data_IF_068860169677
#
_entry.id   IF_068860169677
#
_cell.length_a   1.000
_cell.length_b   1.000
_cell.length_c   1.000
_cell.angle_alpha   90.00
_cell.angle_beta   90.00
_cell.angle_gamma   90.00
#
_symmetry.space_group_name_H-M   'P 1'
#
loop_
_entity.id
_entity.type
_entity.pdbx_description
1 polymer ?
#
# COMPACT_ATOMS: atom_id res chain seq x y z
N UNK A 1 3.69 7.77 -17.10
CA UNK A 1 4.22 9.70 -17.72
C UNK A 1 4.34 10.02 -18.59
N UNK A 2 4.34 9.49 -19.94
CA UNK A 2 4.70 10.08 -21.42
C UNK A 2 3.30 9.90 -21.48
N UNK A 3 2.26 9.45 -21.44
CA UNK A 3 1.23 9.69 -21.50
C UNK A 3 0.07 11.10 -21.15
N UNK A 4 1.32 11.42 -20.00
CA UNK A 4 0.61 12.48 -19.14
C UNK A 4 1.22 13.26 -19.73
N UNK A 5 2.44 13.83 -20.24
CA UNK A 5 3.01 14.66 -21.08
C UNK A 5 3.77 15.01 -19.53
N UNK A 6 4.50 13.89 -18.61
CA UNK A 6 5.34 14.73 -17.39
C UNK A 6 6.87 14.65 -18.52
N UNK A 7 7.53 16.01 -18.12
CA UNK A 7 8.70 15.95 -18.64
C UNK A 7 9.92 15.24 -18.41
N UNK A 8 10.98 14.21 -19.15
CA UNK A 8 11.66 13.31 -19.15
C UNK A 8 12.74 14.03 -17.88
N UNK A 9 12.77 14.87 -17.87
CA UNK A 9 13.81 15.46 -16.23
C UNK A 9 13.03 15.32 -14.71
N UNK A 10 11.90 15.11 -14.97
CA UNK A 10 11.34 15.61 -14.20
C UNK A 10 10.69 13.84 -13.36
N UNK A 11 10.98 12.91 -13.95
CA UNK A 11 10.89 11.22 -13.40
C UNK A 11 12.05 10.44 -13.91
N UNK A 12 12.03 9.53 -12.74
CA UNK A 12 13.24 8.77 -12.92
C UNK A 12 12.62 7.42 -13.02
N UNK A 13 13.65 6.51 -13.45
CA UNK A 13 12.91 4.88 -13.83
C UNK A 13 13.83 4.39 -13.14
N UNK A 14 13.32 2.99 -12.05
CA UNK A 14 13.93 1.72 -11.15
C UNK A 14 13.66 0.84 -12.03
N UNK A 15 14.68 0.08 -12.35
CA UNK A 15 14.60 -1.51 -12.80
C UNK A 15 14.77 -2.69 -11.73
N UNK A 16 14.51 -2.78 -10.59
CA UNK A 16 14.58 -3.78 -9.51
C UNK A 16 13.54 -4.67 -9.46
N UNK A 17 13.94 -5.50 -8.64
CA UNK A 17 12.92 -6.00 -7.31
C UNK A 17 12.77 -5.10 -6.21
N UNK A 18 12.18 -4.44 -6.03
CA UNK A 18 11.46 -3.61 -4.92
C UNK A 18 11.79 -4.11 -3.49
N UNK A 19 11.06 -5.77 -3.16
CA UNK A 19 10.96 -6.13 -2.43
C UNK A 19 12.38 -6.25 -2.00
N UNK A 20 13.06 -7.66 -2.62
CA UNK A 20 14.86 -8.01 -2.37
C UNK A 20 15.79 -6.72 -2.68
N UNK A 21 15.80 -5.82 -3.35
CA UNK A 21 16.95 -5.16 -3.60
C UNK A 21 16.29 -3.75 -3.53
N UNK A 22 16.35 -2.79 -2.57
CA UNK A 22 15.76 -1.60 -2.80
C UNK A 22 17.09 -0.65 -3.35
N UNK A 23 15.83 0.10 -4.28
CA UNK A 23 17.27 0.72 -5.19
C UNK A 23 16.44 2.21 -4.81
N UNK A 24 15.90 2.55 -4.31
CA UNK A 24 15.55 3.99 -3.41
C UNK A 24 16.25 4.72 -2.77
N UNK A 25 17.56 4.91 -3.82
CA UNK A 25 18.72 5.70 -3.00
C UNK A 25 19.45 6.87 -3.32
N UNK A 26 19.35 8.13 -2.95
CA UNK A 26 20.24 8.83 -2.93
C UNK A 26 21.59 8.96 -4.31
N UNK A 27 22.29 10.12 -4.90
CA UNK A 27 23.50 10.06 -4.76
C UNK A 27 24.46 9.75 -3.94
N UNK A 28 24.05 9.78 -2.28
CA UNK A 28 25.22 9.33 -1.26
C UNK A 28 24.54 7.91 -0.76
N UNK A 29 23.67 7.33 -1.58
CA UNK A 29 23.49 6.32 -0.76
C UNK A 29 22.68 6.25 0.19
N UNK A 30 22.08 7.11 0.34
CA UNK A 30 20.86 7.24 1.87
C UNK A 30 19.56 7.13 1.05
N UNK A 31 18.54 6.32 1.98
CA UNK A 31 17.46 6.26 1.21
C UNK A 31 16.57 7.88 0.96
N UNK A 32 15.85 7.28 -0.01
CA UNK A 32 15.05 8.39 -0.33
C UNK A 32 13.69 8.10 0.49
N UNK A 33 13.49 9.06 1.07
CA UNK A 33 11.92 9.71 1.81
C UNK A 33 11.14 10.18 0.38
N UNK A 34 9.84 9.90 0.73
CA UNK A 34 9.07 10.31 -0.44
C UNK A 34 7.68 11.14 0.11
N UNK A 35 7.27 12.20 0.13
CA UNK A 35 6.12 12.83 0.58
C UNK A 35 4.79 12.04 0.25
N UNK A 36 4.59 11.49 -1.38
CA UNK A 36 3.42 11.03 -1.79
C UNK A 36 3.92 9.58 -2.25
N UNK A 37 3.22 8.61 -1.85
CA UNK A 37 3.43 7.21 -2.78
C UNK A 37 1.87 6.83 -2.91
N UNK A 38 1.66 6.17 -4.10
CA UNK A 38 0.84 5.82 -4.95
C UNK A 38 1.52 3.91 -5.29
N UNK A 39 0.60 3.43 -4.86
CA UNK A 39 0.54 1.69 -5.36
C UNK A 39 -0.66 0.83 -5.72
N UNK A 40 -0.25 0.28 -6.79
CA UNK A 40 -1.37 -0.90 -7.24
C UNK A 40 -0.41 -2.22 -6.98
N UNK A 41 0.16 -3.00 -6.20
CA UNK A 41 1.37 -4.14 -5.89
C UNK A 41 0.33 -5.35 -6.51
N UNK A 42 1.41 -6.35 -7.23
CA UNK A 42 0.44 -7.59 -7.85
C UNK A 42 -0.05 -8.20 -6.34
N UNK A 43 -1.19 -8.61 -6.20
CA UNK A 43 -2.05 -8.78 -5.07
C UNK A 43 -1.40 -10.50 -5.18
N UNK A 44 -1.24 -10.70 -3.85
CA UNK A 44 -0.59 -12.54 -3.16
C UNK A 44 0.45 -12.97 -4.16
N UNK A 45 1.05 -11.88 -4.44
CA UNK A 45 2.85 -12.33 -5.04
C UNK A 45 3.75 -13.12 -4.08
N UNK A 46 3.88 -14.10 -4.66
CA UNK A 46 5.00 -15.03 -3.75
C UNK A 46 6.39 -14.14 -4.09
N UNK A 47 6.86 -13.97 -3.01
CA UNK A 47 8.40 -13.54 -2.76
C UNK A 47 9.15 -14.60 -1.81
N UNK A 48 10.21 -14.00 -1.75
CA UNK A 48 11.72 -14.92 -0.69
C UNK A 48 11.11 -15.21 0.05
N UNK A 49 11.13 -13.87 1.22
CA UNK A 49 10.72 -14.27 2.74
C UNK A 49 11.76 -14.83 3.31
N UNK A 50 13.44 -14.55 2.68
CA UNK A 50 14.53 -15.29 3.38
C UNK A 50 14.62 -14.71 4.93
N UNK A 51 15.22 -15.20 5.46
CA UNK A 51 15.51 -15.00 7.10
C UNK A 51 16.53 -13.90 6.91
N UNK A 52 17.38 -13.90 6.17
CA UNK A 52 18.41 -12.70 5.63
C UNK A 52 17.22 -10.93 5.52
N UNK A 53 15.95 -11.45 5.40
CA UNK A 53 15.31 -10.23 5.55
C UNK A 53 14.73 -9.45 7.05
N UNK A 54 14.31 -10.33 7.99
CA UNK A 54 14.51 -10.37 9.62
C UNK A 54 15.33 -8.96 10.23
N UNK A 55 16.73 -9.04 9.40
CA UNK A 55 17.60 -8.00 10.17
C UNK A 55 17.12 -6.65 9.01
N UNK A 56 16.52 -6.67 7.82
CA UNK A 56 16.14 -5.68 7.08
C UNK A 56 15.26 -4.27 7.57
N UNK A 57 15.77 -3.34 8.18
CA UNK A 57 15.33 -2.02 8.47
C UNK A 57 13.43 -1.74 8.10
N UNK A 58 13.81 -2.45 6.78
CA UNK A 58 12.00 -2.17 6.05
C UNK A 58 11.11 -3.09 6.40
N UNK A 59 11.53 -4.55 7.07
CA UNK A 59 10.66 -5.86 7.48
C UNK A 59 10.92 -5.92 9.25
N UNK A 60 12.14 -5.55 9.97
CA UNK A 60 12.74 -6.02 11.22
C UNK A 60 11.03 -5.17 12.12
N UNK A 61 10.37 -4.23 12.14
CA UNK A 61 9.67 -3.38 13.07
C UNK A 61 8.88 -4.20 13.77
N UNK A 62 7.53 -5.30 12.86
CA UNK A 62 7.00 -6.07 13.42
C UNK A 62 7.72 -7.31 14.24
N UNK A 63 8.74 -7.58 13.57
CA UNK A 63 9.35 -9.05 14.27
C UNK A 63 8.84 -10.62 13.86
N UNK A 64 8.15 -10.16 12.49
CA UNK A 64 7.92 -11.38 11.54
C UNK A 64 7.78 -10.66 10.15
N UNK A 65 8.32 -11.50 9.29
CA UNK A 65 8.19 -11.46 7.88
C UNK A 65 6.88 -11.48 7.39
N UNK A 66 6.43 -11.01 6.23
CA UNK A 66 5.12 -11.08 5.69
C UNK A 66 5.03 -13.00 4.84
N UNK A 67 4.04 -13.45 4.88
CA UNK A 67 4.37 -14.86 4.41
C UNK A 67 4.85 -15.01 3.13
N UNK A 68 5.61 -15.95 3.06
CA UNK A 68 6.16 -15.93 1.36
C UNK A 68 5.16 -16.44 0.42
N UNK A 69 4.11 -16.57 0.86
CA UNK A 69 3.00 -17.14 -0.68
C UNK A 69 2.17 -15.13 -0.29
N UNK A 70 2.41 -14.53 0.53
CA UNK A 70 1.47 -13.46 0.36
C UNK A 70 2.87 -12.06 0.40
N UNK A 71 3.29 -11.58 -0.40
CA UNK A 71 4.10 -9.97 -0.04
C UNK A 71 3.06 -9.11 0.26
N UNK A 72 1.85 -8.60 0.59
CA UNK A 72 1.21 -7.50 0.44
C UNK A 72 0.85 -6.73 1.83
N UNK A 73 1.98 -7.30 2.66
CA UNK A 73 2.18 -6.47 3.52
C UNK A 73 3.76 -6.10 3.29
N UNK A 74 4.33 -6.81 2.64
CA UNK A 74 6.07 -6.50 2.22
C UNK A 74 6.02 -5.42 1.49
N UNK A 75 5.10 -4.93 0.49
CA UNK A 75 5.38 -4.26 -0.04
C UNK A 75 4.79 -3.02 0.47
N UNK A 76 3.89 -2.94 1.74
CA UNK A 76 2.87 -2.03 2.34
C UNK A 76 4.73 -1.34 3.58
N UNK A 77 5.09 -2.54 4.17
CA UNK A 77 6.23 -2.40 5.20
C UNK A 77 7.43 -1.20 4.30
N UNK A 78 7.76 -1.96 3.08
CA UNK A 78 8.65 -1.69 1.78
C UNK A 78 8.32 0.38 1.86
N UNK A 79 7.04 0.56 1.36
CA UNK A 79 6.36 1.97 1.71
C UNK A 79 6.35 2.80 2.65
N UNK A 80 6.27 2.10 3.89
CA UNK A 80 5.89 2.99 4.91
C UNK A 80 7.87 3.10 5.14
N UNK A 81 8.75 2.29 5.25
CA UNK A 81 9.72 2.48 5.17
C UNK A 81 10.14 3.87 4.73
N UNK A 82 10.01 4.19 3.35
CA UNK A 82 10.67 5.20 2.23
C UNK A 82 9.70 6.39 2.74
N UNK A 83 8.35 6.16 3.49
CA UNK A 83 7.16 7.52 3.71
C UNK A 83 8.40 8.47 4.49
N UNK A 84 7.88 9.87 4.19
CA UNK A 84 8.88 10.99 4.47
C UNK A 84 8.07 10.62 6.06
N UNK A 85 9.08 11.32 6.93
CA UNK A 85 8.12 11.08 8.50
C UNK A 85 7.93 12.45 9.00
N UNK A 86 7.57 13.34 8.51
CA UNK A 86 6.26 14.39 8.88
C UNK A 86 5.38 14.83 7.92
N UNK A 87 5.46 14.90 6.56
CA UNK A 87 4.43 14.96 6.03
C UNK A 87 4.09 13.85 4.67
N UNK A 88 4.47 12.56 4.96
CA UNK A 88 4.27 11.10 4.07
C UNK A 88 2.81 10.85 3.89
N UNK A 89 2.41 10.59 3.18
CA UNK A 89 1.30 9.48 2.92
C UNK A 89 1.42 8.67 1.80
N UNK A 90 0.95 7.58 2.27
CA UNK A 90 0.62 6.54 0.86
C UNK A 90 -0.69 6.34 1.27
N UNK A 91 -1.02 5.82 -0.05
CA UNK A 91 -2.51 5.14 -1.05
C UNK A 91 -1.96 3.87 -1.53
N UNK A 92 -2.23 2.91 -1.08
CA UNK A 92 -2.13 1.23 -1.55
C UNK A 92 -3.28 0.70 -1.75
N UNK A 93 -3.50 0.04 -3.19
CA UNK A 93 -4.21 -0.82 -3.19
C UNK A 93 -4.17 -2.26 -2.67
N UNK A 94 -4.93 -3.25 -2.16
CA UNK A 94 -4.24 -4.34 -1.25
C UNK A 94 -5.71 -5.33 -1.14
N UNK A 95 -5.64 -6.82 -1.26
CA UNK A 95 -6.58 -8.03 -1.29
C UNK A 95 -7.19 -7.79 -0.17
N UNK A 96 -8.51 -7.32 0.01
CA UNK A 96 -9.21 -7.16 1.50
C UNK A 96 -8.71 -8.57 2.49
N UNK A 97 -8.18 -9.12 2.14
CA UNK A 97 -7.62 -10.37 3.11
C UNK A 97 -6.70 -9.84 3.78
N UNK A 98 -6.04 -8.47 3.82
CA UNK A 98 -5.09 -8.54 4.66
C UNK A 98 -5.81 -7.52 5.89
N UNK A 99 -6.75 -7.64 5.96
CA UNK A 99 -7.61 -7.11 7.11
C UNK A 99 -8.00 -7.49 8.09
N UNK A 100 -8.30 -9.15 8.21
CA UNK A 100 -8.20 -10.09 8.17
C UNK A 100 -7.63 -11.61 8.55
N UNK A 101 -6.20 -11.29 8.28
CA UNK A 101 -5.82 -13.19 7.81
C UNK A 101 -4.82 -12.86 8.91
N UNK A 102 -4.73 -13.98 9.64
CA UNK A 102 -4.53 -14.22 10.78
C UNK A 102 -2.55 -14.65 10.41
N UNK A 103 -1.66 -15.23 11.47
CA UNK A 103 -0.74 -16.02 11.10
C UNK A 103 0.80 -14.53 12.02
N UNK A 104 1.14 -14.24 10.72
CA UNK A 104 2.15 -13.11 10.34
C UNK A 104 1.72 -12.05 10.26
N UNK A 105 0.59 -12.19 9.05
CA UNK A 105 -0.06 -10.46 8.89
C UNK A 105 -0.55 -10.19 10.00
N UNK A 106 -1.49 -10.98 10.94
CA UNK A 106 -1.75 -10.21 12.00
C UNK A 106 -1.06 -9.42 12.72
N UNK A 107 0.52 -9.99 13.27
CA UNK A 107 1.34 -9.13 13.79
C UNK A 107 1.96 -8.12 13.27
N UNK A 108 2.05 -7.91 11.56
CA UNK A 108 2.71 -7.16 11.10
C UNK A 108 1.71 -5.72 10.88
N UNK A 109 0.19 -6.78 10.98
CA UNK A 109 -1.09 -5.38 11.67
C UNK A 109 -1.31 -4.51 12.55
N UNK A 110 -0.80 -5.75 13.44
CA UNK A 110 -0.80 -5.03 14.84
C UNK A 110 0.10 -3.97 15.37
N UNK A 111 1.49 -4.24 14.48
CA UNK A 111 2.50 -3.48 14.65
C UNK A 111 2.09 -2.43 13.94
N UNK A 112 1.67 -1.95 12.74
CA UNK A 112 1.58 -0.72 11.91
C UNK A 112 -0.02 -0.27 12.36
N UNK A 113 -0.60 -0.73 12.98
CA UNK A 113 -2.12 -0.13 13.40
C UNK A 113 -1.76 0.65 15.05
N UNK A 114 -1.12 -0.24 15.55
CA UNK A 114 -0.71 0.18 17.54
C UNK A 114 0.39 0.77 17.78
N UNK A 115 1.43 0.06 16.86
CA UNK A 115 2.90 0.75 17.19
C UNK A 115 3.08 2.15 16.40
N UNK A 116 2.66 1.72 14.75
CA UNK A 116 3.12 2.89 14.19
C UNK A 116 1.87 3.95 14.13
N UNK A 117 0.80 3.40 14.16
CA UNK A 117 -0.52 4.60 14.31
C UNK A 117 -0.08 5.27 13.15
N UNK A 118 0.07 4.55 11.78
CA UNK A 118 -0.01 5.51 10.41
C UNK A 118 -1.22 4.99 9.47
N UNK A 119 -2.29 4.14 9.95
CA UNK A 119 -3.52 3.73 9.19
C UNK A 119 -4.26 4.60 9.54
N UNK A 120 -4.50 5.97 8.71
CA UNK A 120 -5.78 6.58 8.68
C UNK A 120 -7.24 6.35 8.37
N UNK A 121 -7.20 5.89 6.95
CA UNK A 121 -8.20 5.28 6.49
C UNK A 121 -8.26 3.80 5.42
N UNK A 122 -9.26 3.18 5.65
CA UNK A 122 -9.73 2.36 4.78
C UNK A 122 -10.66 1.77 4.35
N UNK A 123 -10.74 1.93 2.52
CA UNK A 123 -12.04 2.13 1.74
C UNK A 123 -11.78 0.86 1.26
N UNK A 124 -13.44 0.01 1.78
CA UNK A 124 -13.43 -1.09 0.90
C UNK A 124 -14.17 -0.67 -0.73
N UNK A 125 -13.54 -1.64 -1.25
CA UNK A 125 -13.61 -1.25 -3.11
C UNK A 125 -14.66 -2.49 -3.85
N UNK A 126 -15.38 -2.33 -4.52
CA UNK A 126 -16.21 -3.09 -5.23
C UNK A 126 -15.51 -4.32 -5.37
N UNK A 127 -15.87 -5.63 -5.62
CA UNK A 127 -14.84 -6.64 -6.26
C UNK A 127 -15.09 -6.25 -7.85
N UNK A 128 -14.29 -7.10 -8.61
CA UNK A 128 -14.62 -7.13 -9.89
C UNK A 128 -14.06 -5.66 -10.52
N UNK A 129 -13.26 -4.95 -9.98
CA UNK A 129 -12.81 -3.75 -10.65
C UNK A 129 -11.40 -3.87 -11.58
N UNK A 130 -11.15 -4.81 -11.35
CA UNK A 130 -9.36 -5.33 -11.99
C UNK A 130 -9.49 -6.45 -13.17
N UNK A 131 -8.54 -5.83 -13.81
CA UNK A 131 -8.82 -7.23 -15.08
C UNK A 131 -8.13 -8.25 -14.71
N UNK A 132 -8.77 -9.52 -15.13
CA UNK A 132 -7.96 -10.82 -14.72
C UNK A 132 -8.16 -11.15 -13.09
N UNK A 133 -9.25 -10.41 -12.47
CA UNK A 133 -9.55 -10.65 -10.74
C UNK A 133 -10.60 -10.50 -10.48
N UNK A 134 -11.85 -11.08 -9.53
CA UNK A 134 -12.87 -10.40 -9.17
C UNK A 134 -12.34 -10.33 -7.77
N UNK A 135 -11.55 -10.48 -6.93
CA UNK A 135 -10.85 -9.98 -5.88
C UNK A 135 -11.55 -8.71 -5.21
N UNK A 136 -11.92 -8.85 -4.12
CA UNK A 136 -12.59 -7.50 -4.22
C UNK A 136 -11.38 -6.92 -2.74
N UNK A 137 -11.40 -5.83 -3.29
CA UNK A 137 -9.72 -4.85 -2.63
C UNK A 137 -10.04 -3.85 -1.73
N UNK A 138 -8.91 -3.28 -0.86
CA UNK A 138 -9.03 -2.33 -0.23
C UNK A 138 -8.08 -1.46 -0.41
N UNK A 139 -8.48 0.42 -0.34
CA UNK A 139 -7.55 1.56 -0.40
C UNK A 139 -7.05 1.84 0.97
N UNK A 140 -5.86 1.11 1.29
CA UNK A 140 -4.98 1.44 2.75
C UNK A 140 -5.10 2.94 2.30
N UNK A 141 -5.01 3.99 3.08
CA UNK A 141 -4.33 5.04 3.16
C UNK A 141 -3.65 5.49 4.57
N UNK A 142 -2.24 5.63 4.86
CA UNK A 142 -1.62 6.26 5.60
C UNK A 142 -0.84 7.80 6.07
N UNK A 143 -0.71 7.73 6.79
CA UNK A 143 0.17 9.13 7.11
C UNK A 143 0.94 9.30 7.91
N UNK A 144 2.03 10.09 7.84
CA UNK A 144 3.48 9.95 8.93
C UNK A 144 2.61 10.86 10.16
N UNK A 145 1.84 12.12 10.06
CA UNK A 145 1.36 12.81 10.87
C UNK A 145 -0.46 12.78 10.66
N UNK A 146 -0.89 12.36 11.55
CA UNK A 146 -2.43 12.35 12.06
C UNK A 146 -3.40 13.09 12.90
N UNK A 147 -2.33 13.89 13.58
CA UNK A 147 -2.60 15.56 14.45
C UNK A 147 -3.59 14.33 15.40
N UNK A 148 -4.59 14.99 15.98
CA UNK A 148 -5.60 14.75 16.56
C UNK A 148 -6.37 12.98 16.80
N UNK A 149 -6.34 13.06 15.17
CA UNK A 149 -6.61 11.27 14.98
C UNK A 149 -6.04 10.31 14.31
N UNK A 150 -4.94 10.90 15.62
CA UNK A 150 -4.35 9.46 16.00
C UNK A 150 -4.19 8.43 16.28
N UNK A 151 -5.55 8.83 17.02
CA UNK A 151 -6.31 7.38 17.55
C UNK A 151 -7.22 6.72 17.01
N UNK A 152 -7.44 7.31 15.79
CA UNK A 152 -8.83 6.71 15.07
C UNK A 152 -8.63 6.49 13.82
N UNK A 153 -9.29 5.30 13.20
CA UNK A 153 -9.75 4.48 11.50
C UNK A 153 -10.53 5.27 10.79
N UNK A 154 -10.52 5.80 9.83
CA UNK A 154 -11.81 5.82 9.51
C UNK A 154 -11.59 4.64 8.48
N UNK A 155 -12.72 4.23 8.14
CA UNK A 155 -13.18 3.00 7.77
C UNK A 155 -14.68 3.12 6.58
N UNK A 156 -14.20 3.33 5.58
CA UNK A 156 -15.51 3.56 3.81
C UNK A 156 -15.85 2.25 3.53
N UNK A 157 -17.11 2.41 3.47
CA UNK A 157 -17.55 0.63 2.79
C UNK A 157 -18.18 1.37 1.68
N UNK A 158 -17.22 1.13 0.15
CA UNK A 158 -17.68 1.18 -0.89
C UNK A 158 -18.03 0.22 -1.47
N UNK A 159 -18.01 -0.94 -1.42
CA UNK A 159 -18.22 -2.04 -1.94
C UNK A 159 -19.74 -2.25 -2.77
N UNK A 160 -20.66 -1.03 -2.96
CA UNK A 160 -21.40 -1.07 -3.55
C UNK A 160 -22.08 0.14 -4.44
N UNK A 161 -20.74 1.22 -4.31
CA UNK A 161 -19.93 2.29 -5.04
C UNK A 161 -20.01 1.84 -6.71
N UNK A 162 -20.31 1.04 -7.71
CA UNK A 162 -19.94 1.29 -8.96
C UNK A 162 -21.21 0.98 -10.33
N UNK A 163 -20.57 0.97 -11.17
CA UNK A 163 -21.63 0.84 -12.19
C UNK A 163 -20.96 -0.71 -13.10
N UNK A 164 -22.30 -1.30 -13.38
CA UNK A 164 -21.89 -2.36 -13.61
C UNK A 164 -21.67 -2.18 -15.09
N UNK A 165 -20.16 -3.07 -14.82
CA UNK A 165 -20.11 -2.96 -16.77
C UNK A 165 -20.14 -4.31 -17.38
N UNK A 166 -20.04 -4.53 -18.53
CA UNK A 166 -20.31 -6.03 -19.40
C UNK A 166 -19.12 -6.96 -19.12
N UNK A 167 -17.82 -6.50 -18.59
CA UNK A 167 -16.78 -7.87 -17.98
C UNK A 167 -16.55 -7.44 -16.55
N UNK A 168 -16.27 -6.19 -16.20
CA UNK A 168 -15.85 -5.47 -15.07
C UNK A 168 -16.85 -4.44 -14.70
N UNK A 169 -16.39 -4.21 -13.38
CA UNK A 169 -17.39 -2.86 -12.62
C UNK A 169 -16.33 -1.68 -12.89
N UNK A 170 -16.92 -1.00 -12.58
CA UNK A 170 -16.28 0.56 -13.04
C UNK A 170 -16.82 1.49 -12.08
N UNK A 171 -16.19 2.34 -11.19
CA UNK A 171 -15.97 3.79 -10.65
C UNK A 171 -16.27 4.74 -11.68
N UNK A 172 -17.15 5.36 -11.57
CA UNK A 172 -17.19 6.66 -12.11
C UNK A 172 -16.85 7.09 -11.20
N UNK A 173 -16.70 8.86 -12.27
CA UNK A 173 -16.31 10.02 -10.99
C UNK A 173 -17.27 10.14 -10.10
N UNK A 174 -18.97 10.34 -10.49
CA UNK A 174 -19.62 10.15 -10.00
C UNK A 174 -19.50 9.21 -8.12
N UNK A 175 -18.86 7.87 -8.97
CA UNK A 175 -18.96 7.36 -7.55
C UNK A 175 -17.61 7.72 -6.55
N UNK A 176 -16.26 8.06 -6.98
CA UNK A 176 -15.33 8.68 -6.73
C UNK A 176 -15.62 9.87 -5.69
N UNK A 177 -16.29 10.94 -6.52
CA UNK A 177 -17.01 11.80 -6.13
C UNK A 177 -17.79 11.24 -4.28
N UNK A 178 -18.46 10.84 -4.12
CA UNK A 178 -19.25 9.76 -3.11
C UNK A 178 -18.39 9.10 -2.02
N UNK A 179 -17.41 8.51 -2.76
CA UNK A 179 -15.84 8.12 -2.12
C UNK A 179 -15.70 9.05 -1.05
N UNK A 180 -15.53 9.81 -1.47
CA UNK A 180 -14.27 10.85 -1.02
C UNK A 180 -14.74 12.35 -0.32
N UNK A 181 -16.15 12.39 0.08
CA UNK A 181 -16.65 13.68 0.18
C UNK A 181 -17.52 13.48 1.67
#
# INVERSE_FOLDING_TARGET
MIMHNVPWDKFDLYNCDTLTNDCYKDKNGNDIKMTVQVCNPPYSLKWSSDKSFEDDPRYSGAGKLAPKAHADFAFLEHMMYHMDDEDGRVAVLLPAGVLFRGGAEDKIRKYIVKTMTRVDAVVMLPGNLFHGTSIPVCLMVLKSNRGENSGNILFIDASKEFEAGKKQNVLTDGNIEKIVA
#
